data_IF_725757875090
#
_entry.id   IF_725757875090
#
_cell.length_a   1.000
_cell.length_b   1.000
_cell.length_c   1.000
_cell.angle_alpha   90.00
_cell.angle_beta   90.00
_cell.angle_gamma   90.00
#
_symmetry.space_group_name_H-M   'P 1'
#
loop_
_entity.id
_entity.type
_entity.pdbx_description
1 polymer ?
#
# COMPACT_ATOMS: atom_id res chain seq x y z
N UNK A 1 -32.02 -26.07 34.47
CA UNK A 1 -32.03 -24.73 34.94
C UNK A 1 -30.96 -24.19 34.74
N UNK A 2 -29.92 -24.54 35.49
CA UNK A 2 -28.44 -23.79 35.28
C UNK A 2 -28.40 -23.30 34.17
N UNK A 3 -28.07 -24.28 33.41
CA UNK A 3 -27.07 -23.56 31.70
C UNK A 3 -28.09 -22.64 31.39
N UNK A 4 -29.34 -22.57 31.12
CA UNK A 4 -30.49 -21.79 30.48
C UNK A 4 -30.02 -19.83 31.13
N UNK A 5 -30.27 -20.02 32.61
CA UNK A 5 -29.76 -18.59 33.11
C UNK A 5 -28.49 -18.43 32.82
N UNK A 6 -27.18 -18.98 32.38
CA UNK A 6 -26.02 -18.69 32.08
C UNK A 6 -26.21 -18.42 30.85
N UNK A 7 -26.58 -18.59 29.77
CA UNK A 7 -26.93 -18.64 28.42
C UNK A 7 -27.61 -17.21 28.65
N UNK A 8 -28.56 -17.09 28.93
CA UNK A 8 -29.72 -16.24 28.81
C UNK A 8 -28.74 -14.51 29.57
N UNK A 9 -27.41 -14.58 30.58
CA UNK A 9 -26.37 -13.72 31.31
C UNK A 9 -25.64 -13.43 29.70
N UNK A 10 -25.13 -14.67 29.27
CA UNK A 10 -23.78 -14.41 28.09
C UNK A 10 -24.55 -13.68 26.93
N UNK A 11 -25.73 -13.89 26.53
CA UNK A 11 -26.27 -13.48 25.49
C UNK A 11 -26.40 -11.67 25.78
N UNK A 12 -26.52 -11.33 26.87
CA UNK A 12 -26.17 -10.11 26.65
C UNK A 12 -25.05 -9.22 26.88
N UNK A 13 -24.08 -10.20 26.76
CA UNK A 13 -22.70 -9.26 26.61
C UNK A 13 -22.47 -9.98 24.96
N UNK A 14 -22.75 -10.79 24.67
CA UNK A 14 -22.82 -11.20 23.09
C UNK A 14 -22.99 -10.31 22.43
N UNK A 15 -24.53 -9.79 22.32
CA UNK A 15 -24.99 -9.15 21.63
C UNK A 15 -24.16 -8.05 20.85
N UNK A 16 -24.00 -7.31 21.07
CA UNK A 16 -22.85 -6.24 20.31
C UNK A 16 -22.36 -6.66 19.52
N UNK A 17 -21.56 -7.73 19.61
CA UNK A 17 -21.12 -8.38 18.63
C UNK A 17 -21.99 -9.03 17.44
N UNK A 18 -22.81 -9.52 17.61
CA UNK A 18 -23.79 -10.40 16.73
C UNK A 18 -24.13 -9.56 15.50
N UNK A 19 -23.72 -9.51 14.07
CA UNK A 19 -24.15 -8.93 13.08
C UNK A 19 -24.38 -9.73 12.15
N UNK A 20 -25.57 -9.77 11.56
CA UNK A 20 -26.38 -10.48 10.45
C UNK A 20 -26.50 -9.81 8.68
N UNK A 21 -25.62 -8.67 8.84
CA UNK A 21 -25.33 -8.07 7.56
C UNK A 21 -24.40 -8.07 6.66
N UNK A 22 -24.40 -7.02 5.88
CA UNK A 22 -23.11 -7.13 5.29
C UNK A 22 -21.72 -6.26 5.40
N UNK A 23 -20.64 -7.49 6.04
CA UNK A 23 -19.40 -6.60 6.42
C UNK A 23 -18.89 -5.99 6.16
N UNK A 24 -18.79 -5.45 4.69
CA UNK A 24 -18.28 -5.13 3.86
C UNK A 24 -18.43 -3.15 3.44
N UNK A 25 -19.68 -2.88 3.97
CA UNK A 25 -20.63 -1.41 4.19
C UNK A 25 -19.88 -0.96 5.04
N UNK A 26 -19.65 0.30 4.56
CA UNK A 26 -19.59 1.54 5.29
C UNK A 26 -20.35 1.92 6.69
N UNK A 27 -21.55 1.17 5.99
CA UNK A 27 -23.09 1.72 7.25
C UNK A 27 -22.36 0.64 8.35
N UNK A 28 -21.66 -0.31 8.47
CA UNK A 28 -21.22 -1.27 8.91
C UNK A 28 -19.87 -0.99 10.12
N UNK A 29 -19.20 0.09 8.89
CA UNK A 29 -17.67 -0.05 10.11
C UNK A 29 -18.64 1.47 11.28
N UNK A 30 -19.71 2.28 10.61
CA UNK A 30 -19.88 2.90 11.43
C UNK A 30 -20.56 2.53 13.09
N UNK A 31 -21.32 1.40 12.01
CA UNK A 31 -22.46 0.89 13.11
C UNK A 31 -21.35 0.02 14.30
N UNK A 32 -20.42 -0.53 14.02
CA UNK A 32 -19.37 -1.33 14.38
C UNK A 32 -18.51 -0.46 16.19
N UNK A 33 -18.51 0.59 15.00
CA UNK A 33 -17.28 1.87 15.80
C UNK A 33 -18.66 2.39 17.15
N UNK A 34 -19.66 2.62 16.79
CA UNK A 34 -21.10 2.86 17.58
C UNK A 34 -21.14 1.70 18.87
N UNK A 35 -20.95 0.44 18.77
CA UNK A 35 -20.92 -0.95 19.59
C UNK A 35 -19.84 -0.82 20.32
N UNK A 36 -18.57 -0.39 19.81
CA UNK A 36 -17.40 0.05 20.57
C UNK A 36 -16.18 -1.58 19.83
N UNK A 37 -16.90 -1.72 18.56
CA UNK A 37 -16.15 -3.08 18.21
C UNK A 37 -14.87 -2.24 17.82
N UNK A 38 -13.54 -2.89 18.13
CA UNK A 38 -12.24 -2.86 17.45
C UNK A 38 -12.04 -2.67 15.65
N UNK A 39 -12.37 -1.78 14.98
CA UNK A 39 -11.42 -1.77 14.10
C UNK A 39 -10.08 -1.01 13.66
N UNK A 40 -8.89 -2.03 13.68
CA UNK A 40 -7.83 -1.09 13.72
C UNK A 40 -7.44 -1.23 11.66
N UNK A 41 -7.21 -0.26 10.90
CA UNK A 41 -6.46 -0.17 9.85
C UNK A 41 -5.50 -0.71 9.42
N UNK A 42 -4.79 -0.71 9.76
CA UNK A 42 -3.15 -0.89 9.88
C UNK A 42 -2.13 -2.25 10.79
N UNK A 43 -1.46 -2.94 10.53
CA UNK A 43 -0.95 -3.73 10.81
C UNK A 43 -0.47 -3.38 12.66
N UNK A 44 0.15 -2.29 12.27
CA UNK A 44 0.83 -1.63 13.46
C UNK A 44 0.01 -1.34 14.54
N UNK A 45 -0.81 -0.67 14.38
CA UNK A 45 -2.26 -0.35 15.18
C UNK A 45 -2.87 -2.01 15.38
N UNK A 46 -3.21 -2.44 14.92
CA UNK A 46 -3.63 -4.30 15.28
C UNK A 46 -2.77 -4.89 16.15
N UNK A 47 -1.41 -4.93 15.91
CA UNK A 47 -0.72 -5.70 16.82
C UNK A 47 -0.62 -5.11 18.40
N UNK A 48 -1.03 -3.99 18.64
CA UNK A 48 -0.97 -3.24 20.10
C UNK A 48 -2.32 -4.12 20.69
N UNK A 49 -2.72 -4.57 20.44
CA UNK A 49 -3.79 -5.67 20.74
C UNK A 49 -3.19 -7.04 21.37
N UNK A 50 -2.16 -6.82 21.29
CA UNK A 50 -1.18 -8.28 21.94
C UNK A 50 -0.72 -7.79 23.11
N UNK A 51 -0.51 -6.38 23.11
CA UNK A 51 0.07 -6.16 24.83
C UNK A 51 -0.55 -4.91 25.41
N UNK A 52 -1.74 -5.32 25.13
CA UNK A 52 -3.09 -5.18 26.20
C UNK A 52 -3.29 -5.46 27.34
N UNK A 53 -3.57 -5.29 28.48
CA UNK A 53 -4.01 -5.67 29.77
C UNK A 53 -4.46 -6.78 29.81
N UNK A 54 -5.33 -7.12 28.85
CA UNK A 54 -6.66 -7.98 28.90
C UNK A 54 -6.20 -8.78 28.47
N UNK A 55 -4.79 -8.89 26.98
CA UNK A 55 -4.44 -9.75 26.69
C UNK A 55 -3.25 -10.71 27.69
N UNK A 56 -2.53 -9.55 27.97
CA UNK A 56 -1.55 -10.06 28.91
C UNK A 56 -2.02 -11.02 30.06
N UNK A 57 -3.04 -10.75 31.02
CA UNK A 57 -4.00 -11.02 31.73
C UNK A 57 -4.55 -12.08 31.05
N UNK A 58 -4.85 -12.74 29.88
CA UNK A 58 -6.02 -13.60 29.43
C UNK A 58 -4.97 -14.86 29.00
N UNK A 59 -3.38 -14.29 28.44
CA UNK A 59 -2.65 -15.61 27.69
C UNK A 59 -1.74 -16.10 29.76
N UNK A 60 -1.19 -15.20 30.60
CA UNK A 60 -0.78 -15.44 31.72
C UNK A 60 -1.76 -16.52 32.47
N UNK A 61 -3.23 -16.48 32.40
CA UNK A 61 -3.89 -16.85 33.38
C UNK A 61 -4.47 -18.44 32.96
N UNK A 62 -3.93 -18.41 31.88
CA UNK A 62 -4.25 -19.87 31.05
C UNK A 62 -2.97 -20.58 31.01
N UNK A 63 -1.99 -20.03 31.42
CA UNK A 63 -0.60 -20.57 30.86
C UNK A 63 -0.24 -20.85 29.48
N UNK A 64 -0.85 -19.92 28.76
CA UNK A 64 -0.11 -20.18 27.19
C UNK A 64 0.75 -19.56 27.02
N UNK A 65 1.10 -18.21 27.12
CA UNK A 65 2.26 -17.76 27.32
C UNK A 65 2.56 -16.90 28.16
N UNK A 66 3.81 -16.48 28.59
CA UNK A 66 4.06 -15.60 29.93
C UNK A 66 4.44 -14.19 29.18
N UNK A 67 3.89 -12.96 30.10
CA UNK A 67 3.89 -11.72 29.92
C UNK A 67 5.10 -11.23 28.38
N UNK A 68 6.12 -12.33 29.32
CA UNK A 68 7.44 -10.97 28.62
C UNK A 68 7.64 -12.23 27.20
N UNK A 69 7.01 -13.29 26.47
CA UNK A 69 6.71 -14.08 25.71
C UNK A 69 5.70 -13.10 24.73
N UNK A 70 4.82 -12.73 24.98
CA UNK A 70 3.75 -12.41 24.39
C UNK A 70 4.34 -10.35 23.98
N UNK A 71 4.89 -10.00 24.88
CA UNK A 71 5.52 -8.99 24.43
C UNK A 71 7.29 -8.98 23.37
N UNK A 72 7.74 -10.22 23.80
CA UNK A 72 8.45 -10.53 22.88
C UNK A 72 7.85 -10.92 21.58
N UNK A 73 6.58 -11.09 21.09
CA UNK A 73 6.24 -11.57 20.04
C UNK A 73 5.69 -10.30 18.88
N UNK A 74 5.16 -9.64 19.87
CA UNK A 74 4.97 -8.34 19.59
C UNK A 74 6.37 -7.58 18.49
N UNK A 75 7.03 -7.02 18.99
CA UNK A 75 8.25 -6.89 18.39
C UNK A 75 8.82 -7.37 17.74
N UNK A 76 8.84 -8.58 17.50
CA UNK A 76 9.16 -9.79 16.42
C UNK A 76 8.54 -9.07 15.57
N UNK A 77 6.80 -8.99 15.55
CA UNK A 77 6.16 -8.83 14.35
C UNK A 77 6.02 -7.57 14.05
N UNK A 78 6.42 -6.50 14.79
CA UNK A 78 6.46 -4.63 14.62
C UNK A 78 7.93 -5.15 13.53
N UNK A 79 9.15 -5.51 14.16
CA UNK A 79 10.40 -5.83 13.69
C UNK A 79 9.86 -6.03 11.97
N UNK A 80 9.29 -7.34 12.13
CA UNK A 80 8.95 -7.66 10.47
C UNK A 80 8.14 -7.09 9.66
N UNK A 81 7.03 -6.36 10.00
CA UNK A 81 6.49 -5.41 9.50
C UNK A 81 7.13 -4.58 8.90
N UNK A 82 8.57 -3.72 9.96
CA UNK A 82 9.77 -3.02 9.30
C UNK A 82 10.10 -3.06 7.82
N UNK A 83 10.46 -4.41 8.22
CA UNK A 83 11.87 -5.28 7.06
C UNK A 83 10.99 -5.37 6.10
N UNK A 84 9.69 -5.87 5.90
CA UNK A 84 9.07 -6.31 5.18
C UNK A 84 8.53 -4.99 3.93
N UNK A 85 8.51 -3.93 4.64
CA UNK A 85 8.10 -2.81 4.01
C UNK A 85 9.18 -2.06 3.39
N UNK A 86 10.37 -1.97 3.97
CA UNK A 86 11.66 -1.27 3.91
C UNK A 86 12.15 -2.44 2.26
N UNK A 87 12.01 -3.81 2.21
CA UNK A 87 12.41 -4.30 0.87
C UNK A 87 11.11 -4.20 0.10
N UNK A 88 9.72 -3.80 0.17
CA UNK A 88 9.30 -3.03 -0.42
C UNK A 88 9.30 -1.77 -1.38
N UNK A 89 9.40 -1.14 -0.51
CA UNK A 89 9.89 0.11 -1.06
C UNK A 89 11.41 0.22 -1.64
N UNK A 90 12.54 -0.93 -1.48
CA UNK A 90 14.15 -0.77 -1.89
C UNK A 90 13.63 -1.85 -3.37
N UNK A 91 12.75 -2.18 -3.44
CA UNK A 91 11.91 -3.09 -5.00
C UNK A 91 11.86 -2.29 -5.60
N UNK A 92 10.55 -1.48 -5.34
CA UNK A 92 9.86 -0.62 -5.85
C UNK A 92 10.62 0.56 -6.25
N UNK A 93 11.39 1.54 -5.67
CA UNK A 93 12.78 2.05 -6.30
C UNK A 93 13.54 1.58 -7.30
N UNK A 94 14.02 0.56 -7.01
CA UNK A 94 15.01 -0.24 -8.05
C UNK A 94 13.77 -0.09 -9.27
N UNK A 95 12.70 -1.00 -9.63
CA UNK A 95 11.86 -1.18 -10.65
C UNK A 95 11.43 0.11 -11.25
N UNK A 96 11.53 0.98 -10.14
CA UNK A 96 10.93 2.53 -10.75
C UNK A 96 12.65 3.23 -11.72
N UNK A 97 13.41 3.24 -11.21
CA UNK A 97 14.64 3.63 -11.64
C UNK A 97 15.23 3.34 -12.45
N UNK A 98 15.41 2.26 -12.66
CA UNK A 98 16.15 0.86 -13.82
C UNK A 98 15.33 0.49 -14.79
N UNK A 99 14.01 0.38 -14.53
CA UNK A 99 12.89 -0.44 -15.49
C UNK A 99 11.88 0.64 -16.39
N UNK A 100 10.90 0.78 -15.17
CA UNK A 100 9.69 1.85 -15.62
C UNK A 100 10.51 3.29 -16.22
N UNK A 101 11.08 4.43 -15.57
CA UNK A 101 11.52 5.24 -16.04
C UNK A 101 12.12 5.39 -17.60
N UNK A 102 13.58 4.34 -17.15
CA UNK A 102 14.34 4.10 -18.89
C UNK A 102 13.25 3.86 -20.39
N UNK A 103 12.32 2.88 -19.95
CA UNK A 103 11.42 2.59 -20.90
C UNK A 103 10.73 3.56 -20.86
N UNK A 104 9.81 4.26 -20.44
CA UNK A 104 9.17 5.06 -20.37
C UNK A 104 9.99 6.66 -21.02
N UNK A 105 11.15 7.02 -21.08
CA UNK A 105 12.21 7.85 -21.86
C UNK A 105 12.66 7.53 -23.02
N UNK A 106 12.71 6.23 -23.51
CA UNK A 106 13.07 5.51 -24.27
C UNK A 106 11.92 5.93 -25.31
N UNK A 107 10.20 5.28 -24.84
CA UNK A 107 8.89 5.68 -25.97
C UNK A 107 8.89 7.16 -25.75
N UNK A 108 8.95 7.77 -25.21
CA UNK A 108 8.90 9.54 -24.90
C UNK A 108 9.79 10.01 -26.51
N UNK A 109 10.90 9.34 -26.40
CA UNK A 109 12.24 9.91 -27.53
C UNK A 109 11.35 9.61 -28.80
N UNK A 110 10.60 8.32 -29.08
CA UNK A 110 10.34 7.56 -30.27
C UNK A 110 9.37 8.44 -30.52
N UNK A 111 8.31 9.36 -29.39
CA UNK A 111 6.98 9.85 -29.88
C UNK A 111 7.56 11.22 -30.15
N UNK A 112 8.71 11.81 -29.61
CA UNK A 112 9.26 13.41 -30.42
C UNK A 112 9.58 13.56 -31.04
N UNK A 113 10.10 12.49 -31.86
CA UNK A 113 10.71 11.96 -33.26
C UNK A 113 9.82 11.70 -33.88
N UNK A 114 8.76 10.90 -33.92
CA UNK A 114 7.71 10.98 -34.60
C UNK A 114 6.72 12.50 -34.81
N UNK A 115 6.76 13.12 -33.80
CA UNK A 115 6.00 14.57 -33.78
C UNK A 115 6.75 15.54 -35.18
N UNK A 116 7.81 15.42 -34.61
CA UNK A 116 9.08 16.61 -35.49
C UNK A 116 8.97 15.65 -37.16
N UNK A 117 9.32 14.67 -37.24
CA UNK A 117 9.47 13.91 -38.61
C UNK A 117 7.93 14.39 -39.41
N UNK A 118 6.90 13.94 -38.70
CA UNK A 118 5.53 13.93 -39.12
C UNK A 118 5.29 15.64 -39.68
N UNK A 119 5.76 16.82 -39.00
CA UNK A 119 5.87 18.32 -39.31
C UNK A 119 6.63 18.33 -40.05
N UNK A 120 7.95 17.78 -40.36
CA UNK A 120 8.70 18.29 -40.90
C UNK A 120 8.47 17.63 -42.35
N UNK A 121 7.32 16.41 -42.95
CA UNK A 121 6.84 16.24 -43.97
C UNK A 121 5.47 17.23 -44.28
N UNK A 122 4.63 17.53 -43.68
CA UNK A 122 3.06 17.43 -43.75
C UNK A 122 3.24 19.19 -43.92
N UNK A 123 4.50 19.91 -43.26
CA UNK A 123 4.59 21.14 -42.70
C UNK A 123 2.86 21.94 -42.15
N UNK A 124 2.54 22.86 -42.71
CA UNK A 124 1.24 23.49 -42.13
C UNK A 124 -0.16 22.25 -42.12
N UNK A 125 -0.09 21.52 -43.04
CA UNK A 125 -1.13 20.10 -42.18
C UNK A 125 -1.02 19.26 -41.34
N UNK A 126 0.00 19.59 -40.92
CA UNK A 126 0.31 18.77 -39.69
C UNK A 126 -0.58 18.85 -38.53
N UNK A 127 -1.50 18.60 -38.04
CA UNK A 127 -2.15 18.25 -36.63
C UNK A 127 -1.72 17.54 -35.75
N UNK A 128 -1.00 17.88 -35.16
CA UNK A 128 -0.21 16.57 -34.69
C UNK A 128 -0.32 16.90 -32.45
N UNK A 129 -1.44 17.56 -32.31
CA UNK A 129 -1.75 18.21 -31.44
C UNK A 129 -2.37 16.93 -30.31
N UNK A 130 -2.46 15.87 -30.69
CA UNK A 130 -2.95 14.59 -29.99
C UNK A 130 -1.45 14.14 -29.09
N UNK A 131 -0.50 13.83 -30.43
CA UNK A 131 0.36 13.52 -30.44
C UNK A 131 1.42 13.92 -29.25
N UNK A 132 1.32 15.63 -28.97
CA UNK A 132 1.74 16.50 -28.42
C UNK A 132 1.44 16.49 -26.92
N UNK A 133 -0.15 15.93 -26.56
CA UNK A 133 -0.54 16.10 -25.15
C UNK A 133 -0.31 14.91 -24.67
N UNK A 134 -0.24 13.17 -25.46
CA UNK A 134 0.15 12.25 -24.86
C UNK A 134 1.50 12.59 -24.51
N UNK A 135 2.25 12.99 -25.06
CA UNK A 135 4.05 13.47 -24.97
C UNK A 135 4.14 14.18 -23.47
N UNK A 136 3.11 15.44 -23.14
CA UNK A 136 3.55 16.07 -22.35
C UNK A 136 2.85 14.66 -21.14
N UNK A 137 1.91 14.24 -21.30
CA UNK A 137 1.26 13.15 -20.05
C UNK A 137 2.32 12.28 -19.74
N UNK A 138 2.88 11.73 -20.47
CA UNK A 138 4.26 11.03 -19.88
C UNK A 138 4.96 12.02 -19.49
N UNK A 139 5.50 12.92 -19.85
CA UNK A 139 6.73 13.31 -19.30
C UNK A 139 6.02 14.38 -18.00
N UNK A 140 5.11 14.11 -17.82
CA UNK A 140 4.59 14.89 -15.95
C UNK A 140 4.43 13.32 -15.23
N UNK A 141 4.09 12.17 -15.97
CA UNK A 141 4.16 11.00 -15.29
C UNK A 141 5.66 10.44 -15.22
N UNK A 142 6.60 10.90 -15.60
CA UNK A 142 8.09 10.27 -15.06
C UNK A 142 8.21 11.17 -13.85
N UNK A 143 8.19 12.38 -14.48
CA UNK A 143 8.59 13.66 -13.39
C UNK A 143 7.73 13.41 -11.39
N UNK A 144 6.63 12.94 -12.18
CA UNK A 144 5.84 12.35 -10.45
C UNK A 144 6.49 11.07 -9.96
N UNK A 145 7.01 10.31 -10.87
CA UNK A 145 7.39 8.99 -10.36
C UNK A 145 8.51 9.25 -9.98
N UNK A 146 9.90 10.28 -10.89
CA UNK A 146 10.74 10.64 -9.47
C UNK A 146 10.56 11.41 -8.46
N UNK A 147 9.55 12.38 -8.04
CA UNK A 147 9.50 12.88 -7.38
C UNK A 147 9.11 12.39 -5.80
N UNK A 148 8.00 11.18 -6.28
CA UNK A 148 7.74 11.05 -5.37
C UNK A 148 8.10 9.64 -4.71
N UNK A 149 9.05 8.81 -5.45
CA UNK A 149 10.07 8.11 -5.58
C UNK A 149 10.72 8.47 -4.44
N UNK A 150 11.65 9.71 -4.42
CA UNK A 150 12.61 10.83 -3.77
C UNK A 150 11.95 11.09 -2.99
N UNK A 151 10.86 11.49 -2.54
CA UNK A 151 9.90 11.88 -1.10
C UNK A 151 10.10 10.31 -0.58
N UNK A 152 9.46 9.18 -1.02
CA UNK A 152 9.47 8.14 -0.44
C UNK A 152 10.72 7.54 0.61
N UNK A 153 11.85 7.55 -0.02
CA UNK A 153 13.39 7.46 0.24
C UNK A 153 13.76 8.24 1.75
N UNK A 154 13.46 9.38 1.57
CA UNK A 154 13.60 10.62 2.34
C UNK A 154 12.95 10.24 3.69
N UNK A 155 11.57 10.22 3.81
CA UNK A 155 10.77 9.85 4.33
C UNK A 155 11.09 7.91 4.82
N UNK A 156 11.33 7.16 4.17
CA UNK A 156 12.37 6.03 4.71
C UNK A 156 13.47 6.18 5.52
N UNK A 157 14.39 7.22 5.09
CA UNK A 157 15.70 7.38 6.03
C UNK A 157 15.64 8.39 7.10
N UNK A 158 14.03 9.09 7.29
CA UNK A 158 13.72 9.46 8.56
C UNK A 158 13.38 8.27 9.55
N UNK A 159 12.44 7.58 9.21
CA UNK A 159 11.91 6.55 9.94
C UNK A 159 13.12 5.61 10.65
N UNK A 160 14.49 5.03 10.05
CA UNK A 160 15.48 4.82 10.15
C UNK A 160 16.08 5.46 11.26
N UNK A 161 15.93 6.18 11.55
CA UNK A 161 16.72 7.43 12.59
C UNK A 161 16.08 7.24 13.87
N UNK A 162 14.81 6.18 13.95
CA UNK A 162 14.12 6.13 14.87
C UNK A 162 14.38 4.67 15.86
N UNK A 163 14.95 4.70 17.14
CA UNK A 163 15.43 4.15 17.46
C UNK A 163 14.20 2.91 18.07
N UNK A 164 13.04 3.42 18.24
CA UNK A 164 11.45 2.69 18.68
C UNK A 164 11.14 2.38 17.74
N UNK A 165 11.35 0.62 17.48
CA UNK A 165 10.58 0.20 16.46
C UNK A 165 8.70 0.10 16.54
N UNK A 166 8.37 0.36 17.57
CA UNK A 166 7.01 0.48 17.20
C UNK A 166 6.56 2.22 16.61
N UNK A 167 7.13 3.18 17.04
CA UNK A 167 7.20 4.56 16.41
C UNK A 167 7.26 4.46 15.10
N UNK A 168 8.21 3.77 14.32
CA UNK A 168 9.71 3.58 13.48
C UNK A 168 7.69 2.62 12.80
N UNK A 169 7.40 1.79 12.84
CA UNK A 169 6.08 0.99 12.25
C UNK A 169 5.25 2.31 12.02
N UNK A 170 4.68 2.61 12.88
CA UNK A 170 3.93 3.30 12.74
C UNK A 170 3.94 4.52 11.91
N UNK A 171 4.92 5.27 11.95
CA UNK A 171 5.48 6.32 10.66
C UNK A 171 5.32 5.72 9.29
N UNK A 172 6.33 4.37 9.39
CA UNK A 172 6.36 3.84 7.97
C UNK A 172 5.12 3.51 7.60
N UNK A 173 4.25 2.73 8.09
CA UNK A 173 2.66 2.58 7.67
C UNK A 173 1.71 3.59 7.17
N UNK A 174 1.85 5.11 8.33
CA UNK A 174 1.53 6.06 8.15
C UNK A 174 1.76 7.08 6.69
N UNK A 175 2.56 7.01 6.77
CA UNK A 175 3.29 8.09 5.61
C UNK A 175 4.03 7.33 4.37
N UNK A 176 4.65 6.66 4.52
CA UNK A 176 5.55 5.65 3.25
C UNK A 176 4.29 5.05 2.53
N UNK A 177 3.89 3.65 3.11
CA UNK A 177 2.66 3.19 2.41
C UNK A 177 2.16 4.12 1.28
N UNK A 178 0.85 5.17 2.17
CA UNK A 178 -0.20 5.81 1.21
C UNK A 178 0.77 6.54 -0.11
N UNK A 179 1.85 6.91 -0.23
CA UNK A 179 3.18 7.19 -1.05
C UNK A 179 3.60 6.37 -2.17
N UNK A 180 3.19 4.79 -1.01
CA UNK A 180 3.99 3.72 -2.51
C UNK A 180 3.04 3.64 -2.95
N UNK A 181 1.30 3.62 -2.77
CA UNK A 181 0.46 3.67 -3.56
C UNK A 181 0.05 4.65 -4.54
N UNK A 182 0.57 6.06 -3.90
CA UNK A 182 0.07 6.88 -4.97
C UNK A 182 1.47 6.75 -6.39
N UNK A 183 2.79 6.35 -5.98
CA UNK A 183 3.65 6.02 -6.90
C UNK A 183 3.44 5.00 -8.10
N UNK A 184 2.53 3.82 -6.89
CA UNK A 184 1.69 2.80 -8.32
C UNK A 184 0.94 3.87 -9.32
N UNK A 185 0.11 4.58 -8.59
CA UNK A 185 -1.19 5.00 -9.48
C UNK A 185 -0.49 5.76 -10.82
N UNK A 186 1.05 6.21 -10.38
CA UNK A 186 1.49 7.15 -11.89
C UNK A 186 2.42 5.78 -12.83
N UNK A 187 2.55 5.05 -12.51
CA UNK A 187 3.38 3.92 -13.16
C UNK A 187 2.09 3.00 -14.00
N UNK A 188 1.30 2.39 -13.49
CA UNK A 188 -0.12 2.48 -13.64
C UNK A 188 -0.57 3.09 -14.83
N UNK A 189 -0.57 4.47 -14.82
CA UNK A 189 -1.44 5.56 -15.70
C UNK A 189 0.32 5.50 -17.20
N UNK A 190 1.22 5.28 -16.52
CA UNK A 190 2.17 4.80 -17.55
C UNK A 190 2.36 4.31 -18.55
N UNK A 191 1.97 2.97 -17.83
CA UNK A 191 2.16 1.47 -18.29
C UNK A 191 0.85 1.20 -19.69
N UNK A 192 0.01 2.36 -19.62
CA UNK A 192 -1.04 2.58 -20.21
C UNK A 192 -0.76 3.30 -21.67
N UNK A 193 0.17 4.04 -21.72
CA UNK A 193 0.27 5.58 -22.75
C UNK A 193 1.97 4.71 -23.00
N UNK A 194 2.80 4.13 -22.56
CA UNK A 194 3.84 3.25 -23.46
C UNK A 194 3.53 1.75 -24.27
N UNK A 195 4.37 2.06 -25.08
CA UNK A 195 4.08 0.75 -25.98
C UNK A 195 4.46 -0.65 -25.29
N UNK A 196 3.70 -1.70 -26.08
CA UNK A 196 3.79 -2.84 -24.88
C UNK A 196 5.22 -3.42 -25.50
N UNK A 197 5.75 -3.24 -26.65
CA UNK A 197 6.71 -3.86 -26.89
C UNK A 197 8.30 -3.65 -25.96
N UNK A 198 7.77 -2.30 -25.57
CA UNK A 198 8.79 -1.40 -24.87
C UNK A 198 9.18 -1.52 -23.47
N UNK A 199 8.04 -1.86 -22.83
CA UNK A 199 7.08 -2.23 -21.46
C UNK A 199 8.20 -3.03 -20.77
N UNK A 200 8.82 -3.20 -19.95
CA UNK A 200 9.63 -4.10 -19.22
C UNK A 200 8.80 -5.46 -18.46
N UNK A 201 7.67 -5.02 -17.85
CA UNK A 201 7.28 -5.87 -16.83
C UNK A 201 6.02 -6.31 -17.44
N UNK A 202 5.40 -7.76 -16.93
CA UNK A 202 4.37 -8.57 -17.71
C UNK A 202 3.39 -7.80 -16.87
N UNK A 203 2.06 -7.45 -17.78
CA UNK A 203 0.91 -6.82 -17.75
C UNK A 203 0.24 -7.43 -17.06
N UNK A 204 -0.76 -7.39 -16.14
CA UNK A 204 -1.66 -8.09 -14.86
C UNK A 204 -2.80 -9.37 -16.27
N UNK A 205 -2.88 -8.97 -17.32
CA UNK A 205 -3.27 -10.24 -18.14
C UNK A 205 -2.54 -10.58 -19.01
N UNK A 206 -1.63 -10.63 -19.08
CA UNK A 206 -0.82 -11.78 -19.08
C UNK A 206 -0.27 -12.83 -18.40
N UNK A 207 0.30 -11.98 -16.69
CA UNK A 207 0.08 -12.97 -15.97
C UNK A 207 -0.75 -14.26 -14.77
N UNK A 208 -1.81 -13.43 -15.51
CA UNK A 208 -3.24 -14.35 -15.51
C UNK A 208 -3.32 -14.86 -16.34
N UNK A 209 -3.38 -15.19 -17.34
CA UNK A 209 -3.90 -15.94 -18.75
C UNK A 209 -2.80 -16.38 -19.85
N UNK A 210 -1.71 -15.57 -19.78
CA UNK A 210 -0.53 -16.28 -20.59
C UNK A 210 0.37 -17.17 -20.36
N UNK A 211 0.93 -17.40 -18.69
CA UNK A 211 1.95 -17.52 -18.16
C UNK A 211 1.90 -19.49 -18.45
#
# INVERSE_FOLDING_TARGET
QAVFEVLKNEIKYIKPILFNGDNYTKEWEAEAKRRGLPNEKTTPSALKALITDKALKLFEKYEVLSNVELKSRYLIHMERYIKDLEIEVNCLNNMCMTQVIPAAVAYQKKLAKAIVDTKDVLGSAAVVSPQVEILKKILDLINNIYTINKDIQAKVEAAGALHDEPKKAEMLGAKVKPKMDELREYVDALENLVDDETWPLPKFWEMLFIC
#
